data_IF_970385511189
#
_entry.id   IF_970385511189
#
_cell.length_a   1.000
_cell.length_b   1.000
_cell.length_c   1.000
_cell.angle_alpha   90.00
_cell.angle_beta   90.00
_cell.angle_gamma   90.00
#
_symmetry.space_group_name_H-M   'P 1'
#
loop_
_entity.id
_entity.type
_entity.pdbx_description
1 polymer ?
#
# COMPACT_ATOMS: atom_id res chain seq x y z
N UNK A 1 56.53 12.26 48.24
CA UNK A 1 57.08 11.15 47.49
C UNK A 1 57.42 9.74 48.74
N UNK A 2 57.34 8.63 48.43
CA UNK A 2 56.16 7.77 47.04
C UNK A 2 55.28 6.90 47.45
N UNK A 3 54.59 6.30 46.83
CA UNK A 3 55.21 5.54 45.44
C UNK A 3 53.95 5.03 44.98
N UNK A 4 53.68 5.17 43.51
CA UNK A 4 52.64 4.79 42.32
C UNK A 4 53.31 3.56 42.29
N UNK A 5 52.30 2.30 42.71
CA UNK A 5 52.15 1.18 41.28
C UNK A 5 50.64 0.56 40.95
N UNK A 6 50.00 0.71 40.08
CA UNK A 6 49.92 -0.50 39.49
C UNK A 6 49.04 -0.46 38.04
N UNK A 7 49.84 -0.03 36.85
CA UNK A 7 49.37 0.28 35.58
C UNK A 7 48.52 -1.24 35.37
N UNK A 8 47.36 -1.06 35.26
CA UNK A 8 46.47 -2.20 34.60
C UNK A 8 45.25 -1.70 32.92
N UNK A 9 46.48 -1.87 31.74
CA UNK A 9 46.14 -2.08 30.81
C UNK A 9 44.93 -2.29 29.85
N UNK A 10 44.79 -0.87 29.48
CA UNK A 10 44.50 -0.79 27.78
C UNK A 10 43.72 -2.04 27.45
N UNK A 11 42.40 -1.91 27.29
CA UNK A 11 41.47 -2.73 25.98
C UNK A 11 40.32 -1.61 25.24
N UNK A 12 40.96 -1.58 23.80
CA UNK A 12 40.18 -0.57 23.25
C UNK A 12 39.03 -1.64 23.09
N UNK A 13 37.63 -1.51 22.85
CA UNK A 13 36.45 -1.69 21.73
C UNK A 13 35.72 -0.57 21.23
N UNK A 14 36.27 -0.56 20.04
CA UNK A 14 35.20 0.28 19.24
C UNK A 14 34.36 -0.61 19.23
N UNK A 15 33.28 0.09 18.48
CA UNK A 15 31.90 -0.68 18.25
C UNK A 15 30.93 0.30 17.31
N UNK A 16 31.50 0.26 16.31
CA UNK A 16 31.12 1.00 14.93
C UNK A 16 30.12 -0.08 14.71
N UNK A 17 28.76 0.14 14.94
CA UNK A 17 27.88 -0.79 14.87
C UNK A 17 27.04 0.02 13.22
N UNK A 18 27.64 -0.85 12.44
CA UNK A 18 26.94 -0.22 10.38
C UNK A 18 25.84 -1.31 10.13
N UNK A 19 24.40 -0.36 11.18
CA UNK A 19 23.21 -1.11 10.94
C UNK A 19 22.77 -0.42 8.95
N UNK A 20 23.27 -1.98 8.60
CA UNK A 20 22.71 -2.12 6.99
C UNK A 20 21.34 -1.16 6.74
N UNK A 21 21.40 -0.21 5.65
CA UNK A 21 19.91 -0.20 5.22
C UNK A 21 19.54 -1.41 4.59
N UNK A 22 18.43 -2.02 5.47
CA UNK A 22 17.57 -3.80 4.87
C UNK A 22 16.66 -2.29 3.77
N UNK A 23 17.12 -2.33 2.56
CA UNK A 23 15.50 -1.59 1.63
C UNK A 23 15.00 -3.16 1.51
N UNK A 24 13.87 -2.33 2.28
CA UNK A 24 12.72 -3.54 2.34
C UNK A 24 12.17 -3.03 0.56
N UNK A 25 11.79 -3.75 -0.24
CA UNK A 25 11.23 -3.72 -1.18
C UNK A 25 9.95 -4.10 -1.14
N UNK A 26 8.91 -3.00 -0.26
CA UNK A 26 7.49 -3.38 -0.10
C UNK A 26 6.69 -3.97 -1.61
N UNK A 27 6.57 -5.17 -1.77
CA UNK A 27 5.58 -6.05 -2.31
C UNK A 27 4.81 -4.51 -3.21
N UNK A 28 5.17 -4.47 -4.29
CA UNK A 28 3.89 -3.52 -5.26
C UNK A 28 3.21 -4.08 -5.38
N UNK A 29 1.60 -3.44 -4.47
CA UNK A 29 0.11 -4.32 -4.51
C UNK A 29 -0.07 -4.46 -6.19
N UNK A 30 -0.81 -5.33 -6.38
CA UNK A 30 -1.04 -5.59 -7.86
C UNK A 30 -2.64 -4.42 -8.08
N UNK A 31 -2.63 -3.29 -8.39
CA UNK A 31 -4.06 -2.17 -8.42
C UNK A 31 -4.83 -3.09 -9.67
N UNK A 32 -5.67 -3.54 -9.46
CA UNK A 32 -6.32 -3.96 -10.80
C UNK A 32 -7.71 -2.84 -10.83
N UNK A 33 -7.81 -2.54 -12.05
CA UNK A 33 -8.92 -1.45 -12.30
C UNK A 33 -10.14 -2.11 -13.13
N UNK A 34 -11.10 -1.38 -12.63
CA UNK A 34 -12.41 -1.73 -13.23
C UNK A 34 -13.16 -0.85 -14.27
N UNK A 35 -13.10 -1.12 -15.09
CA UNK A 35 -13.80 0.26 -16.28
C UNK A 35 -14.69 -0.75 -17.23
N UNK A 36 -15.67 0.42 -17.80
CA UNK A 36 -16.65 0.13 -18.69
C UNK A 36 -17.41 1.02 -19.14
N UNK A 37 -18.51 0.75 -19.76
CA UNK A 37 -19.85 1.67 -20.15
C UNK A 37 -21.09 1.12 -19.64
N UNK A 38 -21.69 2.04 -19.17
CA UNK A 38 -23.52 1.90 -19.41
C UNK A 38 -24.48 2.38 -20.47
N UNK A 39 -25.03 1.49 -20.97
CA UNK A 39 -25.88 1.74 -22.14
C UNK A 39 -27.29 1.45 -21.88
N UNK A 40 -28.38 2.40 -22.19
CA UNK A 40 -30.12 1.42 -22.29
C UNK A 40 -29.80 0.30 -23.31
N UNK A 41 -31.14 0.10 -23.60
CA UNK A 41 -31.39 -1.49 -25.05
C UNK A 41 -31.42 -1.34 -26.02
N UNK A 42 -31.12 0.51 -26.17
CA UNK A 42 -31.23 0.66 -27.85
C UNK A 42 -29.58 0.87 -28.05
N UNK A 43 -28.88 0.82 -27.41
CA UNK A 43 -27.65 1.41 -27.14
C UNK A 43 -27.21 2.44 -27.15
N UNK A 44 -28.21 3.42 -26.79
CA UNK A 44 -27.62 4.95 -26.45
C UNK A 44 -27.18 5.37 -24.82
N UNK A 45 -25.81 5.71 -24.46
CA UNK A 45 -25.03 6.03 -23.08
C UNK A 45 -26.14 6.70 -22.21
N UNK A 46 -26.04 6.05 -20.77
CA UNK A 46 -26.69 6.22 -19.74
C UNK A 46 -25.67 7.34 -18.48
N UNK A 47 -25.49 8.86 -18.42
CA UNK A 47 -25.25 9.39 -17.94
C UNK A 47 -25.62 9.15 -16.13
N UNK A 48 -24.41 9.93 -15.48
CA UNK A 48 -25.28 9.74 -13.76
C UNK A 48 -25.80 8.81 -13.06
N UNK A 49 -25.31 7.46 -13.89
CA UNK A 49 -25.47 5.99 -13.61
C UNK A 49 -24.56 5.96 -12.28
N UNK A 50 -24.89 5.30 -10.79
CA UNK A 50 -24.18 4.86 -9.72
C UNK A 50 -23.68 3.35 -9.96
N UNK A 51 -22.55 3.32 -9.67
CA UNK A 51 -21.93 2.56 -10.13
C UNK A 51 -20.84 2.05 -8.74
N UNK A 52 -21.03 1.01 -8.52
CA UNK A 52 -20.95 0.43 -6.59
C UNK A 52 -19.75 -0.83 -6.83
N UNK A 53 -18.28 -0.67 -6.85
CA UNK A 53 -17.68 -2.07 -6.41
C UNK A 53 -17.27 -2.47 -5.22
N UNK A 54 -17.65 -3.81 -4.53
CA UNK A 54 -17.71 -4.14 -3.88
C UNK A 54 -16.42 -5.82 -3.43
N UNK A 55 -15.96 -5.27 -2.40
CA UNK A 55 -14.65 -6.68 -2.00
C UNK A 55 -15.05 -7.47 -0.71
N UNK A 56 -14.97 -8.65 -1.44
CA UNK A 56 -15.25 -9.89 -0.66
C UNK A 56 -14.10 -10.20 0.14
N UNK A 57 -13.26 -9.70 1.36
CA UNK A 57 -11.91 -10.01 1.23
C UNK A 57 -11.85 -11.56 1.64
N UNK A 58 -10.85 -12.22 1.24
CA UNK A 58 -10.74 -13.60 1.53
C UNK A 58 -11.09 -14.33 3.16
N UNK A 59 -11.91 -14.91 3.30
CA UNK A 59 -12.41 -15.13 5.01
C UNK A 59 -13.21 -14.38 5.12
N UNK A 60 -13.70 -12.95 4.60
CA UNK A 60 -14.87 -12.68 5.13
C UNK A 60 -16.45 -13.37 4.68
N UNK A 61 -16.99 -12.68 5.76
CA UNK A 61 -18.59 -12.87 5.50
C UNK A 61 -19.60 -11.84 5.00
N UNK A 62 -18.40 -10.55 4.90
CA UNK A 62 -19.25 -9.43 5.01
C UNK A 62 -18.74 -8.62 3.33
N UNK A 63 -19.96 -7.51 2.78
CA UNK A 63 -18.92 -6.66 1.52
C UNK A 63 -18.30 -5.77 2.15
N UNK A 64 -17.19 -5.53 1.62
CA UNK A 64 -17.01 -4.24 1.60
C UNK A 64 -17.23 -3.15 0.71
N UNK A 65 -17.84 -1.90 0.54
CA UNK A 65 -17.82 -1.06 -0.79
C UNK A 65 -16.09 -0.60 -0.90
N UNK A 66 -15.62 -1.32 -2.02
CA UNK A 66 -14.06 -0.16 -2.24
C UNK A 66 -14.16 1.22 -3.12
N UNK A 67 -15.29 0.94 -4.00
CA UNK A 67 -15.43 2.12 -5.07
C UNK A 67 -17.01 2.56 -5.05
N UNK A 68 -17.22 4.03 -5.36
CA UNK A 68 -18.40 4.21 -5.91
C UNK A 68 -18.00 5.52 -6.92
N UNK A 69 -18.59 5.58 -8.07
CA UNK A 69 -18.41 6.30 -9.11
C UNK A 69 -19.90 6.66 -10.14
N UNK A 70 -19.79 7.80 -10.74
CA UNK A 70 -20.87 7.76 -11.45
C UNK A 70 -20.73 7.76 -13.05
N UNK A 71 -21.06 7.37 -13.77
CA UNK A 71 -21.10 7.49 -15.01
C UNK A 71 -21.08 9.15 -15.85
N UNK A 72 -19.93 8.83 -16.81
CA UNK A 72 -19.95 10.29 -17.40
C UNK A 72 -21.08 10.46 -18.48
N UNK A 73 -20.45 11.90 -19.30
CA UNK A 73 -21.74 11.65 -20.38
C UNK A 73 -21.53 11.11 -22.01
N UNK A 74 -20.57 9.99 -21.45
CA UNK A 74 -20.47 8.77 -22.45
C UNK A 74 -20.95 7.50 -21.85
N UNK A 75 -21.74 7.75 -20.96
CA UNK A 75 -21.60 6.44 -19.94
C UNK A 75 -20.47 5.67 -19.30
N UNK A 76 -19.45 6.22 -19.37
CA UNK A 76 -18.20 5.52 -18.99
C UNK A 76 -18.03 5.66 -17.41
N UNK A 77 -17.49 4.80 -16.96
CA UNK A 77 -17.10 4.94 -15.60
C UNK A 77 -15.41 4.03 -15.57
N UNK A 78 -14.75 4.01 -14.45
CA UNK A 78 -13.18 3.82 -14.47
C UNK A 78 -12.96 3.77 -12.74
#
# INVERSE_FOLDING_TARGET
MPSARRAHRRRLLAAATLAACLGFASPALAVGTITGVITDTGGAPIPGMEVRAWRIPPGASEFAIETLTLTDGAGAYA
#
